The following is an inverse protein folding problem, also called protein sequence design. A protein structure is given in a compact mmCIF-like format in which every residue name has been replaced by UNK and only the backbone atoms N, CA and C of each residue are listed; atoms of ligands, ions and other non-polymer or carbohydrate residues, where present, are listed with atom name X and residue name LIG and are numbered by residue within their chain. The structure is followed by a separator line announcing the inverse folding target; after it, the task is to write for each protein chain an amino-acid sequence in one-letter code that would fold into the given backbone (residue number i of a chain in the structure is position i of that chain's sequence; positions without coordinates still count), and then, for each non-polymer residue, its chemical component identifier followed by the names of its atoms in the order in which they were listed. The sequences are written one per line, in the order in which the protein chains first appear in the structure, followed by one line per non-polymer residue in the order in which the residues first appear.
data_IF_282604814465
#
_entry.id   IF_282604814465
#
_cell.length_a   1.000
_cell.length_b   1.000
_cell.length_c   1.000
_cell.angle_alpha   90.00
_cell.angle_beta   90.00
_cell.angle_gamma   90.00
#
_symmetry.space_group_name_H-M   'P 1'
#
loop_
_entity.id
_entity.type
_entity.pdbx_description
1 polymer ?
#
# COMPACT_ATOMS: atom_id res chain seq x y z
N UNK A 1 26.44 11.16 6.81
CA UNK A 1 25.47 12.14 7.52
C UNK A 1 24.42 11.51 7.34
N UNK A 2 23.17 11.18 7.60
CA UNK A 2 21.76 11.17 7.53
C UNK A 2 20.76 12.83 7.99
N UNK A 3 21.10 13.29 6.65
CA UNK A 3 20.18 14.42 7.17
C UNK A 3 18.55 14.22 7.75
N UNK A 4 18.33 14.28 8.91
CA UNK A 4 17.48 14.36 10.01
C UNK A 4 16.25 16.05 9.51
N UNK A 5 15.96 15.62 8.56
CA UNK A 5 14.59 16.21 8.15
C UNK A 5 12.99 16.12 9.14
N UNK A 6 13.30 17.30 9.86
CA UNK A 6 11.62 17.33 10.55
C UNK A 6 10.65 16.58 9.61
N UNK A 7 9.63 15.58 10.17
CA UNK A 7 8.56 15.49 9.20
C UNK A 7 7.47 15.21 10.14
N UNK A 8 5.97 15.87 9.54
CA UNK A 8 5.09 15.86 10.29
C UNK A 8 3.86 15.13 9.93
N UNK A 9 2.93 14.60 10.64
CA UNK A 9 1.98 14.31 10.19
C UNK A 9 0.79 14.50 10.41
N UNK A 10 -0.16 15.13 9.52
CA UNK A 10 -1.17 15.87 9.85
C UNK A 10 -2.70 14.85 9.18
N UNK A 11 -3.51 14.93 9.90
CA UNK A 11 -4.78 15.06 9.74
C UNK A 11 -6.10 15.51 9.24
N UNK A 12 -6.23 15.38 7.95
CA UNK A 12 -6.96 16.31 7.66
C UNK A 12 -8.69 15.33 6.99
N UNK A 13 -10.20 16.08 8.01
CA UNK A 13 -11.09 15.82 7.54
C UNK A 13 -11.27 16.10 6.37
N UNK A 14 -11.87 15.05 5.69
CA UNK A 14 -12.84 15.84 4.21
C UNK A 14 -14.13 16.10 4.08
N UNK A 15 -14.59 16.41 3.64
CA UNK A 15 -16.09 17.34 3.50
C UNK A 15 -16.63 16.51 1.74
N UNK A 16 -17.37 15.40 2.28
CA UNK A 16 -17.66 14.56 0.59
C UNK A 16 -19.14 14.59 0.49
N UNK A 17 -19.50 14.63 -0.62
CA UNK A 17 -20.85 14.95 -0.93
C UNK A 17 -20.76 13.61 -1.11
N UNK A 18 -21.92 12.78 -1.61
CA UNK A 18 -22.60 11.78 -2.12
C UNK A 18 -21.59 10.99 -3.39
N UNK A 19 -22.12 12.46 -4.50
CA UNK A 19 -21.25 11.46 -5.93
C UNK A 19 -19.31 11.10 -5.37
N UNK A 20 -18.58 11.98 -4.77
CA UNK A 20 -17.24 11.65 -4.09
C UNK A 20 -17.40 10.70 -3.12
N UNK A 21 -18.51 10.21 -2.02
CA UNK A 21 -18.27 9.03 -1.26
C UNK A 21 -18.81 7.90 -1.72
N UNK A 22 -19.69 8.34 -3.02
CA UNK A 22 -19.72 6.48 -3.81
C UNK A 22 -17.94 6.11 -4.62
N UNK A 23 -17.61 7.12 -4.71
CA UNK A 23 -16.29 7.49 -5.69
C UNK A 23 -15.20 6.71 -4.62
N UNK A 24 -15.18 7.14 -3.18
CA UNK A 24 -13.95 6.86 -2.20
C UNK A 24 -14.41 5.20 -2.41
N UNK A 25 -15.53 4.70 -1.95
CA UNK A 25 -16.33 3.71 -1.08
C UNK A 25 -15.51 2.78 -2.98
N UNK A 26 -16.15 2.76 -3.60
CA UNK A 26 -15.52 1.86 -5.22
C UNK A 26 -14.19 1.81 -5.27
N UNK A 27 -13.26 2.97 -4.85
CA UNK A 27 -12.12 2.85 -4.65
C UNK A 27 -11.12 1.83 -3.41
N UNK A 28 -11.88 1.87 -2.90
CA UNK A 28 -11.62 1.32 -1.39
C UNK A 28 -11.74 -0.33 -1.55
N UNK A 29 -13.31 -0.61 -2.46
CA UNK A 29 -13.73 -1.60 -2.47
C UNK A 29 -12.78 -2.68 -3.24
N UNK A 30 -12.17 -1.82 -4.56
CA UNK A 30 -11.78 -2.48 -5.79
C UNK A 30 -9.98 -2.70 -5.03
N UNK A 31 -9.61 -1.90 -3.98
CA UNK A 31 -8.43 -1.93 -3.60
C UNK A 31 -8.21 -2.66 -2.59
N UNK A 32 -9.41 -2.94 -1.86
CA UNK A 32 -9.22 -4.63 -0.81
C UNK A 32 -9.37 -5.52 -1.73
N UNK A 33 -10.30 -5.78 -2.94
CA UNK A 33 -10.42 -6.84 -3.81
C UNK A 33 -8.62 -6.86 -4.41
N UNK A 34 -8.05 -5.75 -4.71
CA UNK A 34 -7.14 -5.96 -5.54
C UNK A 34 -5.99 -6.66 -4.02
N UNK A 35 -6.37 -6.40 -3.20
CA UNK A 35 -4.90 -6.05 -2.10
C UNK A 35 -5.41 -8.08 -1.81
N UNK A 36 -6.62 -8.68 -1.88
CA UNK A 36 -6.89 -10.09 -1.60
C UNK A 36 -6.37 -10.86 -2.89
N UNK A 37 -6.17 -10.64 -4.53
CA UNK A 37 -5.74 -11.18 -5.53
C UNK A 37 -4.64 -11.01 -5.07
N UNK A 38 -3.78 -10.02 -5.15
CA UNK A 38 -2.66 -9.73 -5.33
C UNK A 38 -1.77 -11.05 -4.08
N UNK A 39 -2.66 -11.05 -2.33
CA UNK A 39 -2.31 -11.89 -1.33
C UNK A 39 -2.32 -13.48 -1.81
N UNK A 40 -3.60 -13.53 -3.04
CA UNK A 40 -4.02 -15.08 -3.38
C UNK A 40 -2.88 -15.72 -3.99
N UNK A 41 -2.44 -14.84 -4.80
CA UNK A 41 -1.06 -15.13 -6.03
C UNK A 41 0.10 -15.57 -5.06
N UNK A 42 0.48 -14.12 -3.88
CA UNK A 42 1.53 -14.74 -3.19
C UNK A 42 1.74 -15.72 -2.65
N UNK A 43 0.52 -15.74 -1.35
CA UNK A 43 0.77 -17.36 -1.00
C UNK A 43 1.11 -18.46 -1.77
N UNK A 44 -0.25 -18.42 -2.88
CA UNK A 44 0.29 -19.75 -4.15
C UNK A 44 1.93 -19.83 -4.53
N UNK A 45 2.45 -19.11 -5.15
CA UNK A 45 3.57 -19.03 -5.06
C UNK A 45 4.31 -19.23 -3.93
N UNK A 46 4.71 -18.96 -2.70
CA UNK A 46 5.08 -19.15 -1.87
C UNK A 46 5.13 -20.60 -1.14
N UNK A 47 4.03 -21.13 -1.00
CA UNK A 47 3.43 -22.56 -0.89
C UNK A 47 4.58 -23.65 -2.61
N UNK A 48 4.10 -23.61 -3.67
CA UNK A 48 4.93 -24.25 -4.61
C UNK A 48 6.20 -23.57 -4.33
N UNK A 49 6.88 -22.83 -3.85
CA UNK A 49 8.52 -22.67 -3.76
C UNK A 49 8.65 -23.70 -2.74
N UNK A 50 8.33 -23.70 -1.63
CA UNK A 50 8.50 -24.59 -0.68
C UNK A 50 8.20 -26.32 -0.65
N UNK A 51 7.85 -26.85 -1.90
CA UNK A 51 7.55 -27.87 -2.81
C UNK A 51 8.82 -27.97 -3.10
N UNK A 52 9.78 -26.78 -3.97
CA UNK A 52 10.66 -27.27 -5.12
C UNK A 52 12.05 -27.51 -3.88
N UNK A 53 13.16 -28.38 -4.75
CA UNK A 53 14.26 -28.81 -4.39
C UNK A 53 15.10 -28.05 -4.16
N UNK A 54 15.39 -26.74 -4.81
CA UNK A 54 16.12 -25.43 -4.67
C UNK A 54 15.88 -25.02 -2.84
N UNK A 55 14.70 -24.88 -2.77
CA UNK A 55 13.95 -24.42 -1.13
C UNK A 55 14.67 -25.18 -0.26
N UNK A 56 14.49 -26.93 -0.11
CA UNK A 56 14.99 -27.91 0.76
C UNK A 56 16.12 -27.65 0.66
N UNK A 57 17.33 -27.92 -0.59
CA UNK A 57 18.65 -27.43 -0.69
C UNK A 57 19.16 -26.31 0.78
N UNK A 58 18.16 -25.31 0.22
CA UNK A 58 18.72 -23.98 0.74
C UNK A 58 18.26 -23.76 2.16
N UNK A 59 17.36 -24.79 2.90
CA UNK A 59 16.76 -24.71 4.26
C UNK A 59 17.80 -25.55 5.14
N UNK A 60 18.12 -26.62 3.85
CA UNK A 60 19.02 -27.56 5.08
C UNK A 60 20.74 -27.22 4.49
N UNK A 61 21.30 -25.74 4.62
CA UNK A 61 22.36 -25.51 4.15
C UNK A 61 22.61 -25.04 6.28
N UNK A 62 24.06 -25.10 6.16
CA UNK A 62 24.46 -24.50 7.41
C UNK A 62 24.23 -22.69 7.39
N UNK A 63 23.87 -22.36 8.20
CA UNK A 63 23.49 -20.83 8.77
C UNK A 63 24.44 -19.75 8.04
N UNK A 64 24.53 -18.89 7.45
CA UNK A 64 25.57 -17.78 6.71
C UNK A 64 25.13 -17.53 5.40
N UNK A 65 26.20 -16.51 4.86
CA UNK A 65 26.12 -15.75 3.66
C UNK A 65 25.40 -16.59 2.45
N UNK A 66 26.12 -18.06 2.52
CA UNK A 66 25.76 -18.67 1.32
C UNK A 66 24.18 -19.17 1.28
N UNK A 67 23.68 -19.38 2.35
CA UNK A 67 22.25 -20.17 2.88
C UNK A 67 21.54 -18.45 2.64
N UNK A 68 21.65 -17.44 2.82
CA UNK A 68 21.00 -16.12 2.55
C UNK A 68 21.12 -15.64 0.91
N UNK A 69 22.23 -15.93 0.66
CA UNK A 69 22.31 -16.39 -1.24
C UNK A 69 21.31 -17.30 -1.98
N UNK A 70 21.32 -18.16 -1.39
CA UNK A 70 20.61 -19.57 -2.01
C UNK A 70 18.74 -18.97 -1.97
N UNK A 71 18.30 -18.87 -0.18
CA UNK A 71 17.14 -18.27 -0.71
C UNK A 71 16.80 -16.97 -0.89
N UNK A 72 17.65 -16.04 -1.19
CA UNK A 72 17.50 -14.87 -2.14
C UNK A 72 17.26 -15.67 -3.51
N UNK A 73 18.24 -16.10 -3.64
CA UNK A 73 17.76 -16.66 -5.55
C UNK A 73 16.58 -17.38 -5.30
N UNK A 74 16.03 -17.83 -4.97
CA UNK A 74 14.80 -18.89 -4.71
C UNK A 74 13.44 -17.93 -4.79
N UNK A 75 13.24 -16.81 -3.48
CA UNK A 75 12.86 -16.01 -3.43
C UNK A 75 12.31 -15.18 -4.76
N UNK A 76 13.23 -14.97 -5.48
CA UNK A 76 13.47 -14.09 -6.77
C UNK A 76 13.01 -14.78 -7.49
N UNK A 77 13.27 -15.96 -8.00
CA UNK A 77 12.81 -16.61 -9.10
C UNK A 77 10.97 -17.14 -9.45
N UNK A 78 11.23 -17.27 -7.96
CA UNK A 78 9.34 -17.07 -7.45
C UNK A 78 8.68 -15.55 -7.63
N UNK A 79 9.41 -14.58 -7.82
CA UNK A 79 8.95 -13.21 -7.54
C UNK A 79 7.99 -12.74 -6.53
N UNK A 80 8.82 -13.55 -5.17
CA UNK A 80 8.81 -13.47 -4.08
C UNK A 80 9.42 -12.49 -3.25
N UNK A 81 9.13 -10.82 -3.98
CA UNK A 81 10.10 -9.94 -3.31
C UNK A 81 9.46 -8.57 -3.60
N UNK A 82 9.83 -7.53 -3.44
CA UNK A 82 8.83 -6.12 -3.38
C UNK A 82 8.32 -5.93 -4.70
N UNK A 83 9.69 -6.19 -5.64
CA UNK A 83 8.98 -5.71 -7.58
C UNK A 83 8.21 -6.86 -7.50
N UNK A 84 7.80 -8.20 -7.41
CA UNK A 84 7.21 -8.92 -8.04
C UNK A 84 6.09 -8.89 -7.49
N UNK A 85 5.90 -8.66 -6.06
CA UNK A 85 4.39 -8.13 -5.36
C UNK A 85 4.31 -7.09 -5.94
N UNK A 86 4.90 -6.01 -6.36
CA UNK A 86 4.17 -4.56 -6.86
C UNK A 86 3.67 -4.89 -8.66
N UNK A 87 4.70 -5.96 -9.29
CA UNK A 87 4.24 -6.42 -10.67
C UNK A 87 2.71 -7.08 -10.71
N UNK A 88 2.54 -7.87 -9.74
CA UNK A 88 1.33 -8.69 -9.64
C UNK A 88 0.47 -7.82 -9.48
N UNK A 89 0.49 -6.89 -8.41
CA UNK A 89 -0.52 -6.08 -8.15
C UNK A 89 -1.19 -5.32 -9.25
N UNK A 90 -0.22 -4.80 -9.87
CA UNK A 90 -0.62 -3.77 -11.35
C UNK A 90 -0.94 -5.19 -12.58
N UNK A 91 -0.56 -6.12 -12.55
CA UNK A 91 -1.43 -7.55 -13.44
C UNK A 91 -2.61 -7.54 -13.32
N UNK A 92 -3.17 -7.82 -12.00
CA UNK A 92 -4.35 -7.97 -11.15
C UNK A 92 -5.44 -6.40 -11.62
N UNK A 93 -4.57 -5.56 -11.29
CA UNK A 93 -5.31 -4.21 -11.66
C UNK A 93 -5.92 -4.05 -13.43
N UNK A 94 -4.66 -4.18 -14.04
CA UNK A 94 -4.81 -4.41 -15.71
C UNK A 94 -5.72 -5.59 -16.34
N UNK A 95 -5.83 -6.78 -15.76
CA UNK A 95 -6.72 -7.91 -15.86
C UNK A 95 -8.05 -7.45 -15.31
N UNK A 96 -8.17 -6.79 -14.63
CA UNK A 96 -9.73 -6.48 -13.66
C UNK A 96 -10.69 -5.74 -14.48
N UNK A 97 -9.86 -4.74 -15.83
CA UNK A 97 -10.42 -4.10 -16.68
C UNK A 97 -10.88 -2.40 -15.86
N UNK A 98 -10.96 -2.44 -14.50
CA UNK A 98 -11.46 -1.43 -13.31
C UNK A 98 -10.88 -0.30 -12.97
N UNK A 99 -11.03 0.87 -13.07
CA UNK A 99 -10.51 2.31 -13.18
C UNK A 99 -10.52 3.24 -12.20
N UNK A 100 -10.80 2.25 -11.00
CA UNK A 100 -11.34 2.70 -9.51
C UNK A 100 -9.59 3.37 -9.54
N UNK A 101 -8.68 2.83 -9.20
CA UNK A 101 -7.37 3.06 -8.37
C UNK A 101 -6.21 3.20 -9.61
N UNK A 102 -5.34 3.97 -9.32
CA UNK A 102 -4.35 3.95 -10.87
C UNK A 102 -3.23 3.20 -10.68
N UNK A 103 -2.18 3.11 -11.01
CA UNK A 103 -0.88 2.18 -11.12
C UNK A 103 -0.04 2.32 -9.72
N UNK A 104 0.07 3.93 -9.48
CA UNK A 104 0.46 4.01 -8.26
C UNK A 104 -0.11 3.83 -6.39
N UNK A 105 -1.28 3.63 -6.62
CA UNK A 105 -1.64 3.40 -5.98
C UNK A 105 -1.96 1.90 -5.79
N UNK A 106 -2.22 1.11 -6.76
CA UNK A 106 -1.87 -0.55 -6.89
C UNK A 106 -0.43 -1.17 -6.52
N UNK A 107 0.57 -0.32 -6.81
CA UNK A 107 2.18 -0.20 -6.47
C UNK A 107 2.03 -0.65 -5.01
N UNK A 108 1.32 0.80 -4.11
CA UNK A 108 1.11 0.76 -2.84
C UNK A 108 0.82 -0.18 -1.97
N UNK A 109 -0.15 -0.61 -2.76
CA UNK A 109 -1.02 -1.85 -2.01
C UNK A 109 0.05 -3.47 -2.39
N UNK A 110 0.99 -3.64 -3.42
CA UNK A 110 1.59 -4.58 -3.68
C UNK A 110 3.00 -4.52 -2.59
N UNK A 111 3.13 -3.40 -2.16
CA UNK A 111 4.39 -3.07 -1.05
C UNK A 111 3.46 -3.17 0.32
N UNK A 112 2.64 -3.31 0.37
CA UNK A 112 1.89 -3.26 1.52
C UNK A 112 1.96 -5.07 2.04
N UNK A 113 1.40 -5.56 0.58
CA UNK A 113 1.23 -7.64 0.78
C UNK A 113 2.84 -7.73 0.87
N UNK A 114 3.58 -7.22 0.23
CA UNK A 114 4.76 -7.53 0.27
C UNK A 114 5.29 -7.40 2.20
N UNK A 115 5.11 -6.31 2.71
CA UNK A 115 5.85 -6.48 4.13
C UNK A 115 4.76 -6.64 4.88
N UNK A 116 3.82 -7.55 4.57
CA UNK A 116 3.30 -8.42 5.79
C UNK A 116 3.47 -9.92 5.13
N UNK A 117 4.06 -9.91 3.97
CA UNK A 117 4.34 -11.50 3.45
C UNK A 117 5.63 -11.47 3.91
N UNK A 118 6.68 -10.78 4.41
CA UNK A 118 7.77 -10.77 4.12
C UNK A 118 7.61 -11.03 6.13
N UNK A 119 7.34 -10.56 6.45
CA UNK A 119 6.81 -10.60 8.43
C UNK A 119 6.63 -12.50 8.82
N UNK A 120 5.82 -12.32 7.75
CA UNK A 120 5.37 -14.12 7.94
C UNK A 120 6.78 -15.09 7.28
N UNK A 121 7.22 -14.93 6.07
CA UNK A 121 8.58 -15.58 5.44
C UNK A 121 9.59 -15.90 6.48
N UNK A 122 9.90 -14.58 7.09
CA UNK A 122 10.89 -14.53 7.59
C UNK A 122 10.68 -14.16 9.75
N UNK A 123 9.05 -15.30 9.62
CA UNK A 123 9.04 -15.68 11.25
C UNK A 123 8.86 -14.38 12.55
N UNK A 124 8.47 -13.25 11.78
CA UNK A 124 8.25 -11.73 12.49
C UNK A 124 7.11 -11.42 12.57
N UNK A 125 6.13 -12.44 12.19
CA UNK A 125 4.54 -12.18 12.12
C UNK A 125 3.57 -13.48 11.36
N UNK A 126 2.36 -13.39 12.32
CA UNK A 126 0.99 -14.54 11.48
C UNK A 126 1.35 -14.70 10.09
N UNK A 127 0.70 -15.64 9.50
CA UNK A 127 0.14 -15.80 8.70
C UNK A 127 -0.75 -14.45 8.11
N UNK A 128 -0.19 -13.88 6.88
CA UNK A 128 -1.00 -12.63 6.46
C UNK A 128 -2.51 -13.02 6.17
N UNK A 129 -3.58 -12.49 6.88
CA UNK A 129 -5.01 -12.20 6.22
C UNK A 129 -5.54 -11.87 5.08
N UNK A 130 -6.55 -11.83 4.48
CA UNK A 130 -7.33 -11.71 3.46
C UNK A 130 -8.26 -10.82 4.28
N UNK A 131 -8.72 -9.36 3.47
CA UNK A 131 -9.59 -8.66 4.05
C UNK A 131 -11.02 -8.60 3.71
N UNK A 132 -11.43 -9.09 4.98
CA UNK A 132 -12.99 -9.03 4.73
C UNK A 132 -13.93 -7.79 4.06
N UNK A 133 -15.13 -8.13 3.55
CA UNK A 133 -15.86 -6.90 3.09
C UNK A 133 -16.19 -5.68 4.37
N UNK A 134 -16.37 -6.36 5.87
CA UNK A 134 -16.43 -5.40 6.73
C UNK A 134 -15.52 -4.70 7.00
N UNK A 135 -13.93 -5.66 7.55
CA UNK A 135 -13.12 -4.59 8.16
C UNK A 135 -12.34 -3.61 6.24
N UNK A 136 -12.59 -3.78 5.66
CA UNK A 136 -12.08 -3.34 4.28
C UNK A 136 -10.92 -3.17 3.93
N UNK A 137 -10.24 -2.15 3.42
CA UNK A 137 -8.76 -1.54 3.18
C UNK A 137 -8.71 -0.50 4.29
N UNK A 138 -7.57 -0.77 4.61
CA UNK A 138 -7.15 0.39 5.96
C UNK A 138 -6.95 1.83 5.69
N UNK A 139 -6.30 1.92 3.99
CA UNK A 139 -5.78 2.90 3.73
C UNK A 139 -5.73 3.01 2.03
N UNK A 140 -5.44 3.86 1.68
CA UNK A 140 -5.02 4.20 0.10
C UNK A 140 -3.75 5.04 0.19
N UNK A 141 -2.87 4.87 -0.57
CA UNK A 141 -1.55 5.55 -0.20
C UNK A 141 -1.12 6.10 -1.91
N UNK A 142 -0.96 7.58 -1.87
CA UNK A 142 -0.28 8.41 -3.05
C UNK A 142 0.82 8.79 -2.23
N UNK A 143 2.20 8.15 -2.78
CA UNK A 143 3.24 9.39 -2.90
C UNK A 143 4.16 10.42 -3.48
N UNK A 144 4.51 11.38 -3.04
CA UNK A 144 5.12 12.41 -3.56
C UNK A 144 4.58 13.42 -4.51
N UNK A 145 3.06 13.41 -3.59
CA UNK A 145 2.38 14.68 -4.57
C UNK A 145 1.68 13.93 -6.09
N UNK A 146 2.05 12.53 -6.53
CA UNK A 146 1.28 12.26 -7.18
C UNK A 146 -0.20 11.70 -7.43
N UNK A 147 -1.13 11.31 -8.63
CA UNK A 147 -2.34 11.03 -8.30
C UNK A 147 -3.20 10.77 -7.48
N UNK A 148 -3.03 11.46 -6.12
CA UNK A 148 -3.87 11.74 -4.57
C UNK A 148 -2.59 12.89 -4.42
N UNK A 149 -3.48 14.06 -4.60
CA UNK A 149 -2.53 15.38 -4.78
C UNK A 149 -3.09 16.07 -3.67
N UNK A 150 -2.19 16.74 -2.24
CA UNK A 150 -2.37 18.19 -1.63
C UNK A 150 -2.51 19.31 -2.67
N UNK A 151 -3.75 19.99 -2.14
CA UNK A 151 -3.72 21.33 -3.39
C UNK A 151 -4.16 22.82 -2.40
N UNK A 152 -3.35 22.99 -1.61
CA UNK A 152 -3.43 24.45 -0.76
C UNK A 152 -3.97 25.72 -1.16
N UNK A 153 -4.20 25.89 -2.64
CA UNK A 153 -4.66 26.89 -2.83
C UNK A 153 -6.12 26.50 -3.44
N UNK A 154 -6.24 25.05 -3.49
CA UNK A 154 -7.34 24.90 -3.84
C UNK A 154 -8.50 24.61 -2.73
N UNK A 155 -7.73 24.40 -1.48
CA UNK A 155 -7.99 23.75 -0.32
C UNK A 155 -9.07 22.19 0.03
N UNK A 156 -8.12 21.43 -0.87
CA UNK A 156 -8.56 20.46 -1.53
C UNK A 156 -7.35 19.47 -1.74
N UNK A 157 -7.69 17.79 -1.43
CA UNK A 157 -7.45 16.54 -2.01
C UNK A 157 -8.16 16.16 -3.25
N UNK A 158 -7.08 16.59 -4.69
CA UNK A 158 -7.30 15.77 -5.81
C UNK A 158 -6.82 14.49 -5.48
N UNK A 159 -8.36 13.86 -6.24
CA UNK A 159 -7.47 12.12 -6.79
C UNK A 159 -8.46 11.98 -7.95
N UNK A 160 -7.77 11.93 -8.95
CA UNK A 160 -8.73 11.43 -10.47
C UNK A 160 -9.21 12.41 -10.61
N UNK A 161 -9.14 13.41 -10.56
CA UNK A 161 -10.05 14.70 -11.18
C UNK A 161 -10.97 15.00 -9.98
N UNK A 162 -11.40 14.15 -9.02
CA UNK A 162 -12.11 14.07 -7.79
C UNK A 162 -11.39 15.77 -6.99
N UNK A 163 -11.71 16.81 -6.71
CA UNK A 163 -11.67 17.41 -6.09
C UNK A 163 -12.39 17.42 -4.50
N UNK A 164 -11.56 16.77 -3.63
CA UNK A 164 -12.75 16.39 -2.12
C UNK A 164 -12.20 17.74 -1.30
N UNK A 165 -12.80 18.57 -0.73
CA UNK A 165 -12.73 19.40 -0.10
C UNK A 165 -11.99 19.04 1.85
N UNK A 166 -11.03 19.31 2.94
CA UNK A 166 -10.73 19.81 3.64
C UNK A 166 -11.29 20.51 4.04
N UNK A 167 -11.16 20.21 5.61
CA UNK A 167 -11.83 21.25 6.75
C UNK A 167 -10.44 21.80 6.97
N UNK A 168 -10.76 23.34 7.05
CA UNK A 168 -9.72 24.26 7.74
C UNK A 168 -8.51 23.81 8.49
N UNK A 169 -7.28 23.76 8.82
CA UNK A 169 -6.62 23.91 9.85
C UNK A 169 -6.75 24.75 10.88
N UNK A 170 -6.96 23.96 12.13
CA UNK A 170 -7.69 24.35 13.17
C UNK A 170 -6.23 25.04 14.65
N UNK A 171 -5.31 24.61 13.81
CA UNK A 171 -4.12 24.82 15.20
C UNK A 171 -2.82 25.11 14.95
N UNK A 172 -1.86 25.58 15.11
CA UNK A 172 -0.94 26.70 15.15
C UNK A 172 -0.17 24.93 14.28
N UNK A 173 0.23 24.31 15.02
CA UNK A 173 0.75 23.31 14.33
C UNK A 173 0.29 22.21 13.13
N UNK A 174 -0.52 22.36 12.42
CA UNK A 174 -1.57 22.16 11.32
C UNK A 174 -1.36 23.50 10.03
N UNK A 175 -1.02 24.46 10.80
CA UNK A 175 -0.71 25.52 10.05
C UNK A 175 0.73 25.39 9.46
N UNK A 176 1.38 25.34 10.45
CA UNK A 176 2.80 25.10 10.18
C UNK A 176 3.73 23.79 9.20
N UNK A 177 3.35 22.99 9.69
CA UNK A 177 2.90 21.48 9.03
C UNK A 177 2.75 21.79 7.51
N UNK A 178 1.72 22.98 7.07
CA UNK A 178 1.03 22.72 5.64
C UNK A 178 1.59 24.13 4.53
N UNK A 179 2.63 24.61 5.62
CA UNK A 179 3.53 25.72 5.25
C UNK A 179 3.54 25.63 3.43
N UNK A 180 3.80 26.62 2.44
CA UNK A 180 3.49 26.36 1.15
C UNK A 180 5.02 25.70 0.96
N UNK A 181 6.32 25.97 1.91
CA UNK A 181 7.68 25.68 1.73
C UNK A 181 8.08 24.24 1.62
N UNK A 182 6.78 23.61 2.45
CA UNK A 182 6.77 22.52 2.95
C UNK A 182 6.60 21.05 1.84
N UNK A 183 7.37 19.94 1.64
CA UNK A 183 6.94 18.65 0.73
C UNK A 183 5.95 17.78 1.36
N UNK A 184 5.21 17.86 0.46
CA UNK A 184 4.13 16.16 0.85
C UNK A 184 5.21 15.18 0.59
N UNK A 185 5.53 14.31 0.96
CA UNK A 185 5.81 13.03 0.80
C UNK A 185 4.90 11.73 0.90
N UNK A 186 3.89 11.64 1.55
CA UNK A 186 3.37 10.99 1.44
C UNK A 186 1.48 11.35 1.67
N UNK A 187 0.39 11.01 0.94
CA UNK A 187 -0.67 11.13 1.52
C UNK A 187 -1.50 10.00 1.61
N UNK A 188 -2.58 10.19 2.44
CA UNK A 188 -2.66 8.84 2.59
C UNK A 188 -4.89 8.84 3.14
N UNK A 189 -5.24 8.32 2.23
CA UNK A 189 -6.41 8.08 2.02
C UNK A 189 -7.34 7.44 3.22
N UNK A 190 -8.16 7.67 4.16
CA UNK A 190 -8.70 6.84 5.64
C UNK A 190 -10.21 6.76 5.13
N UNK A 191 -10.82 5.32 5.28
CA UNK A 191 -12.12 5.27 5.20
C UNK A 191 -12.68 6.04 7.02
N UNK A 192 -13.84 6.73 7.01
CA UNK A 192 -13.84 6.76 7.95
C UNK A 192 -14.35 6.30 9.15
N UNK A 193 -13.96 6.31 10.09
CA UNK A 193 -14.23 5.22 11.17
C UNK A 193 -15.46 5.13 11.28
N UNK A 194 -15.98 3.90 11.45
CA UNK A 194 -17.30 3.57 11.82
C UNK A 194 -17.51 3.64 13.19
N UNK A 195 -17.95 5.08 14.06
CA UNK A 195 -18.21 4.62 15.61
C UNK A 195 -19.48 3.90 15.50
N UNK A 196 -19.46 2.68 15.81
CA UNK A 196 -20.25 1.45 16.91
C UNK A 196 -20.63 2.10 17.85
#
# INVERSE_FOLDING_TARGET
MRSTTSSYIVELPLRVNDQQNRFLEKAFEFGRMLYNATLGTALGRLQRMRETKEWREARDMPKGRARTKAFTAVHNAFGLNEFGLVTIANDHRKASGRNDIGSHEAQSIGKTVWRALKRYMFQQGGKPRFKSFKRGLNSIEGTDNHEIMYKPEQKAIVWRRNGIKYMKPDTDYMKEALASDRRVKLLRLLPRASFS
#
